data_IF_819752846998
#
_entry.id   IF_819752846998
#
_cell.length_a   1.000
_cell.length_b   1.000
_cell.length_c   1.000
_cell.angle_alpha   90.00
_cell.angle_beta   90.00
_cell.angle_gamma   90.00
#
_symmetry.space_group_name_H-M   'P 1'
#
loop_
_entity.id
_entity.type
_entity.pdbx_description
1 polymer ?
#
# COMPACT_ATOMS: atom_id res chain seq x y z
N UNK A 1 -9.48 -52.45 27.78
CA UNK A 1 -9.96 -52.75 26.87
C UNK A 1 -11.38 -52.81 27.66
N UNK A 2 -11.92 -54.00 28.29
CA UNK A 2 -13.42 -54.21 29.30
C UNK A 2 -14.17 -52.93 28.92
N UNK A 3 -13.70 -52.06 29.70
CA UNK A 3 -14.32 -50.54 30.44
C UNK A 3 -14.89 -49.71 29.18
N UNK A 4 -13.95 -49.48 28.20
CA UNK A 4 -14.40 -49.32 26.89
C UNK A 4 -15.62 -49.55 26.18
N UNK A 5 -15.71 -50.78 26.39
CA UNK A 5 -16.22 -51.70 25.31
C UNK A 5 -17.54 -51.49 25.99
N UNK A 6 -18.03 -51.36 27.56
CA UNK A 6 -18.78 -50.95 28.50
C UNK A 6 -19.38 -49.53 28.48
N UNK A 7 -18.74 -48.22 27.68
CA UNK A 7 -19.18 -46.82 27.78
C UNK A 7 -19.51 -46.85 26.49
N UNK A 8 -18.83 -47.64 25.13
CA UNK A 8 -19.55 -47.27 24.16
C UNK A 8 -20.17 -47.83 23.67
N UNK A 9 -20.72 -49.33 23.76
CA UNK A 9 -21.19 -50.47 23.79
C UNK A 9 -20.93 -51.01 22.24
N UNK A 10 -19.60 -51.25 21.70
CA UNK A 10 -19.44 -51.19 20.46
C UNK A 10 -17.76 -52.41 20.35
N UNK A 11 -17.76 -53.31 19.66
CA UNK A 11 -16.80 -54.51 20.38
C UNK A 11 -15.31 -54.01 18.95
N UNK A 12 -15.76 -52.53 18.36
CA UNK A 12 -14.54 -51.98 17.61
C UNK A 12 -14.73 -50.78 17.05
N UNK A 13 -14.30 -49.58 17.38
CA UNK A 13 -14.67 -48.78 17.12
C UNK A 13 -13.31 -47.88 16.68
N UNK A 14 -13.77 -46.96 15.15
CA UNK A 14 -12.51 -46.27 14.47
C UNK A 14 -12.40 -44.87 15.42
N UNK A 15 -11.17 -44.12 15.40
CA UNK A 15 -10.40 -42.96 15.75
C UNK A 15 -11.43 -41.86 15.54
N UNK A 16 -12.04 -41.75 14.21
CA UNK A 16 -13.09 -40.58 13.90
C UNK A 16 -14.21 -40.81 14.51
N UNK A 17 -14.51 -41.72 15.39
CA UNK A 17 -16.02 -41.79 15.49
C UNK A 17 -15.50 -41.18 17.16
N UNK A 18 -14.75 -41.48 17.85
CA UNK A 18 -14.42 -41.10 19.18
C UNK A 18 -15.30 -40.03 19.88
N UNK A 19 -15.00 -38.79 18.96
CA UNK A 19 -15.67 -37.28 19.71
C UNK A 19 -17.09 -37.38 19.06
N UNK A 20 -17.39 -37.95 18.05
CA UNK A 20 -19.27 -38.14 18.01
C UNK A 20 -19.65 -38.46 19.44
N UNK A 21 -19.25 -39.71 19.27
CA UNK A 21 -19.72 -41.14 20.43
C UNK A 21 -19.72 -40.27 22.03
N UNK A 22 -18.20 -39.77 22.09
CA UNK A 22 -18.11 -38.91 23.22
C UNK A 22 -19.03 -37.91 23.72
N UNK A 23 -19.24 -36.88 22.42
CA UNK A 23 -19.99 -35.94 22.69
C UNK A 23 -21.74 -35.98 23.37
N UNK A 24 -22.07 -37.63 22.89
CA UNK A 24 -23.45 -38.13 23.40
C UNK A 24 -23.36 -38.77 25.23
N UNK A 25 -22.23 -38.92 25.44
CA UNK A 25 -22.05 -38.97 26.68
C UNK A 25 -21.73 -37.93 27.57
N UNK A 26 -21.05 -36.77 27.37
CA UNK A 26 -21.33 -35.40 27.83
C UNK A 26 -22.16 -34.83 28.59
N UNK A 27 -22.77 -35.57 29.61
CA UNK A 27 -24.07 -34.58 30.19
C UNK A 27 -23.55 -33.23 30.27
N UNK A 28 -24.71 -31.90 30.29
CA UNK A 28 -24.52 -31.29 31.44
C UNK A 28 -24.09 -31.59 32.77
N UNK A 29 -23.16 -30.34 33.59
CA UNK A 29 -22.72 -31.12 35.13
C UNK A 29 -24.55 -30.54 35.57
N UNK A 30 -24.58 -31.77 36.69
CA UNK A 30 -25.46 -31.72 37.52
C UNK A 30 -26.15 -30.71 38.23
N UNK A 31 -27.04 -30.29 38.51
CA UNK A 31 -27.77 -29.23 39.39
C UNK A 31 -27.22 -28.78 40.50
N UNK A 32 -26.61 -28.29 41.05
CA UNK A 32 -26.29 -28.20 42.98
C UNK A 32 -27.78 -28.24 43.62
N UNK A 33 -28.11 -29.56 44.08
CA UNK A 33 -29.12 -29.54 44.79
C UNK A 33 -28.87 -29.36 46.65
N UNK A 34 -29.50 -28.53 46.96
CA UNK A 34 -29.32 -28.20 48.39
C UNK A 34 -30.47 -28.67 49.57
N UNK A 35 -30.87 -29.78 50.46
CA UNK A 35 -31.82 -30.29 50.73
C UNK A 35 -32.00 -30.00 52.37
N UNK A 36 -32.73 -29.06 52.64
CA UNK A 36 -32.92 -28.84 54.07
C UNK A 36 -33.94 -29.50 54.44
N UNK A 37 -33.81 -30.16 55.75
CA UNK A 37 -35.19 -30.25 56.72
C UNK A 37 -35.42 -29.46 57.66
N UNK A 38 -36.38 -29.04 57.58
CA UNK A 38 -36.87 -28.33 58.38
C UNK A 38 -37.44 -28.57 60.28
N UNK A 39 -36.65 -28.03 61.13
CA UNK A 39 -37.31 -28.91 62.55
C UNK A 39 -38.09 -28.06 63.15
N UNK A 40 -38.63 -28.62 63.84
CA UNK A 40 -40.19 -27.41 64.81
C UNK A 40 -39.14 -27.35 65.97
N UNK A 41 -38.62 -28.12 66.24
CA UNK A 41 -37.89 -28.72 67.51
C UNK A 41 -37.29 -26.72 68.62
N UNK A 42 -37.83 -26.31 69.47
CA UNK A 42 -37.47 -24.84 69.70
C UNK A 42 -36.01 -24.70 70.45
N UNK A 43 -35.26 -26.19 70.71
CA UNK A 43 -34.01 -25.65 70.93
C UNK A 43 -33.14 -26.21 69.96
N UNK A 44 -33.24 -25.96 68.56
CA UNK A 44 -32.55 -26.53 67.53
C UNK A 44 -31.89 -25.26 67.11
N UNK A 45 -32.90 -24.08 67.30
CA UNK A 45 -32.91 -22.70 66.57
C UNK A 45 -31.31 -22.29 65.56
N UNK A 46 -30.29 -23.33 65.84
CA UNK A 46 -29.11 -22.65 65.43
C UNK A 46 -28.14 -23.23 64.62
N UNK A 47 -28.82 -23.71 63.43
CA UNK A 47 -27.56 -24.77 62.54
C UNK A 47 -28.04 -24.25 61.08
N UNK A 48 -27.08 -22.96 60.80
CA UNK A 48 -26.95 -22.13 59.51
C UNK A 48 -25.56 -23.22 58.95
N UNK A 49 -26.39 -24.33 57.91
CA UNK A 49 -26.06 -24.99 56.80
C UNK A 49 -25.33 -23.69 55.46
N UNK A 50 -23.79 -23.96 55.69
CA UNK A 50 -23.40 -23.42 55.26
C UNK A 50 -22.14 -24.02 54.11
N UNK A 51 -22.41 -23.99 52.91
CA UNK A 51 -21.99 -24.86 51.84
C UNK A 51 -21.02 -24.05 50.63
N UNK A 52 -19.73 -24.19 50.65
CA UNK A 52 -18.32 -23.93 49.82
C UNK A 52 -18.89 -24.84 49.15
N UNK A 53 -19.18 -24.18 46.96
CA UNK A 53 -19.12 -24.24 46.29
C UNK A 53 -18.00 -23.94 45.47
N UNK A 54 -17.03 -24.51 44.86
CA UNK A 54 -15.30 -24.13 43.66
C UNK A 54 -16.56 -23.67 42.60
N UNK A 55 -16.69 -22.68 42.35
CA UNK A 55 -16.78 -22.01 40.79
C UNK A 55 -15.48 -21.89 39.93
N UNK A 56 -15.51 -22.23 38.71
CA UNK A 56 -14.29 -21.99 37.67
C UNK A 56 -14.51 -21.15 36.82
N UNK A 57 -14.11 -20.17 37.52
CA UNK A 57 -13.73 -18.78 36.72
C UNK A 57 -12.79 -18.72 35.69
N UNK A 58 -13.30 -18.05 34.40
CA UNK A 58 -12.54 -17.56 32.97
C UNK A 58 -11.05 -17.09 33.72
N UNK A 59 -10.11 -17.71 33.33
CA UNK A 59 -8.47 -17.08 33.67
C UNK A 59 -8.41 -15.88 33.57
N UNK A 60 -8.87 -14.57 34.09
CA UNK A 60 -8.48 -13.28 33.88
C UNK A 60 -6.88 -12.86 33.12
N UNK A 61 -6.07 -13.62 33.06
CA UNK A 61 -5.01 -13.44 32.41
C UNK A 61 -5.61 -13.58 30.82
N UNK A 62 -6.21 -14.07 30.49
CA UNK A 62 -6.30 -14.61 28.95
C UNK A 62 -7.84 -12.93 28.57
N UNK A 63 -8.16 -12.20 29.57
CA UNK A 63 -8.92 -10.91 28.85
C UNK A 63 -7.73 -9.75 28.55
N UNK A 64 -6.96 -9.96 29.54
CA UNK A 64 -5.49 -8.95 29.50
C UNK A 64 -4.84 -9.06 28.46
N UNK A 65 -4.86 -10.54 28.02
CA UNK A 65 -3.86 -10.73 26.74
C UNK A 65 -4.77 -10.40 25.59
N UNK A 66 -6.02 -10.64 25.85
CA UNK A 66 -6.77 -10.26 24.43
C UNK A 66 -6.51 -8.66 24.64
N UNK A 67 -7.11 -8.09 25.07
CA UNK A 67 -6.94 -6.39 25.58
C UNK A 67 -4.97 -5.92 24.85
N UNK A 68 -4.18 -6.64 24.90
CA UNK A 68 -2.80 -6.60 25.00
C UNK A 68 -3.29 -6.57 23.34
N UNK A 69 -3.03 -7.80 22.90
CA UNK A 69 -3.22 -8.09 21.31
C UNK A 69 -3.68 -6.64 20.43
N UNK A 70 -5.34 -6.43 21.01
CA UNK A 70 -6.00 -5.22 20.12
C UNK A 70 -5.45 -4.00 20.88
N UNK A 71 -4.74 -3.82 21.83
CA UNK A 71 -3.93 -2.44 22.07
C UNK A 71 -3.13 -1.74 20.92
N UNK A 72 -4.18 -0.82 20.00
CA UNK A 72 -3.18 -0.48 19.02
C UNK A 72 -3.11 1.32 19.79
N UNK A 73 -2.67 1.62 21.24
CA UNK A 73 -2.89 2.85 21.65
C UNK A 73 -1.83 3.77 21.04
N UNK A 74 -0.52 3.13 20.21
CA UNK A 74 0.11 4.33 20.13
C UNK A 74 0.44 4.44 18.53
N UNK A 75 -0.33 3.70 17.80
CA UNK A 75 -0.55 3.15 16.68
C UNK A 75 -0.38 4.49 15.55
N UNK A 76 -1.49 5.72 16.06
CA UNK A 76 -1.72 6.71 15.42
C UNK A 76 -0.66 7.72 15.76
N UNK A 77 -0.49 7.94 16.78
CA UNK A 77 0.79 8.56 17.34
C UNK A 77 2.06 8.21 16.61
N UNK A 78 2.63 7.52 16.39
CA UNK A 78 3.56 6.48 15.49
C UNK A 78 3.83 7.08 14.00
N UNK A 79 2.02 6.69 13.67
CA UNK A 79 1.80 7.31 12.35
C UNK A 79 1.81 8.40 12.06
N UNK A 80 1.52 9.77 13.33
CA UNK A 80 1.64 11.17 12.79
C UNK A 80 3.21 11.34 12.83
N UNK A 81 4.36 10.49 13.92
CA UNK A 81 5.64 11.21 13.66
C UNK A 81 6.35 10.72 12.38
N UNK A 82 5.55 9.16 12.24
CA UNK A 82 6.42 9.12 10.47
C UNK A 82 5.98 10.03 9.36
N UNK A 83 4.63 11.04 9.41
CA UNK A 83 4.50 12.08 8.51
C UNK A 83 5.01 13.21 8.83
N UNK A 84 5.35 13.49 10.37
CA UNK A 84 6.38 14.82 10.77
C UNK A 84 7.54 14.72 10.04
N UNK A 85 8.04 13.03 9.98
CA UNK A 85 9.30 12.89 9.51
C UNK A 85 9.72 13.40 8.22
N UNK A 86 8.72 12.63 7.32
CA UNK A 86 8.62 12.94 5.91
C UNK A 86 8.77 14.09 5.43
N UNK A 87 7.30 14.90 5.69
CA UNK A 87 7.88 16.79 5.79
C UNK A 87 8.81 17.20 6.45
N UNK A 88 9.42 17.08 7.32
CA UNK A 88 10.68 18.08 7.63
C UNK A 88 11.94 17.11 7.30
N UNK A 89 11.86 16.02 6.58
CA UNK A 89 12.79 15.35 5.14
C UNK A 89 12.71 16.34 4.18
N UNK A 90 11.31 16.38 3.66
CA UNK A 90 11.01 16.92 2.48
C UNK A 90 11.82 18.55 2.43
N UNK A 91 11.35 19.23 3.75
CA UNK A 91 11.60 20.64 3.88
C UNK A 91 13.19 20.64 3.62
N UNK A 92 13.65 20.05 4.51
CA UNK A 92 15.35 19.81 4.41
C UNK A 92 15.79 19.50 3.28
N UNK A 93 15.67 18.94 2.29
CA UNK A 93 15.97 19.05 0.58
C UNK A 93 15.55 20.17 -0.20
N UNK A 94 14.27 20.74 -0.03
CA UNK A 94 14.05 21.98 -0.58
C UNK A 94 14.99 23.19 -0.07
N UNK A 95 15.35 23.05 1.07
CA UNK A 95 16.40 24.11 1.42
C UNK A 95 17.86 23.94 1.23
N UNK A 96 18.26 22.19 1.10
CA UNK A 96 19.29 21.76 0.54
C UNK A 96 19.56 22.31 -1.26
N UNK A 97 18.11 22.07 -1.55
CA UNK A 97 18.45 22.67 -3.43
C UNK A 97 18.79 24.19 -3.20
N UNK A 98 17.96 24.90 -2.66
CA UNK A 98 17.98 26.49 -2.48
C UNK A 98 19.30 26.77 -2.08
N UNK A 99 19.89 26.64 -1.03
CA UNK A 99 21.21 26.60 -0.56
C UNK A 99 22.17 25.99 -1.64
N UNK A 100 22.28 25.29 -2.02
CA UNK A 100 22.79 24.72 -3.27
C UNK A 100 23.08 25.83 -4.93
N UNK A 101 21.77 26.02 -4.97
CA UNK A 101 21.79 27.10 -5.62
C UNK A 101 22.33 28.60 -5.77
N UNK A 102 22.20 28.67 -4.48
CA UNK A 102 22.42 30.01 -3.92
C UNK A 102 23.97 29.82 -3.43
N UNK A 103 25.01 29.13 -3.69
CA UNK A 103 26.14 28.76 -3.37
C UNK A 103 26.71 28.80 -4.56
N UNK A 104 26.14 27.92 -5.81
CA UNK A 104 26.81 27.62 -7.12
C UNK A 104 26.82 29.22 -7.62
N UNK A 105 25.60 30.05 -7.47
CA UNK A 105 25.39 31.39 -8.10
C UNK A 105 26.72 32.20 -7.59
N UNK A 106 27.01 32.36 -5.92
CA UNK A 106 27.80 32.86 -5.64
C UNK A 106 29.33 32.67 -5.93
N UNK A 107 29.49 31.36 -6.41
CA UNK A 107 31.16 31.06 -6.50
C UNK A 107 31.25 31.59 -8.26
N UNK A 108 30.24 31.25 -9.30
CA UNK A 108 30.64 32.00 -10.44
C UNK A 108 29.21 32.29 -11.24
N UNK A 109 28.97 33.06 -10.89
CA UNK A 109 27.46 34.28 -11.04
C UNK A 109 27.32 33.90 -12.86
N UNK A 110 28.45 34.68 -13.44
CA UNK A 110 28.33 34.20 -14.64
C UNK A 110 27.89 32.73 -15.39
N UNK A 111 28.87 32.16 -14.81
CA UNK A 111 28.56 30.65 -15.95
C UNK A 111 27.40 30.13 -15.32
N UNK A 112 27.01 30.00 -14.10
CA UNK A 112 25.69 29.95 -13.29
C UNK A 112 24.49 30.26 -14.19
N UNK A 113 24.63 31.90 -14.09
CA UNK A 113 23.26 32.32 -14.87
C UNK A 113 23.11 31.61 -16.13
N UNK A 114 24.24 31.53 -17.16
CA UNK A 114 24.62 30.83 -18.63
C UNK A 114 23.77 29.50 -18.34
N UNK A 115 24.41 28.34 -17.51
CA UNK A 115 23.63 27.35 -17.56
C UNK A 115 22.58 27.11 -17.52
N UNK A 116 22.01 28.14 -16.03
CA UNK A 116 20.63 28.60 -15.83
C UNK A 116 19.69 28.36 -16.44
N UNK A 117 19.92 29.46 -17.71
CA UNK A 117 18.97 29.91 -19.00
C UNK A 117 18.92 29.07 -19.97
N UNK A 118 20.36 28.26 -19.93
CA UNK A 118 19.91 26.91 -21.14
C UNK A 118 19.11 25.49 -20.50
N UNK A 119 19.21 25.68 -19.40
CA UNK A 119 18.29 24.72 -18.58
C UNK A 119 17.10 25.43 -18.46
N UNK A 120 16.31 26.64 -17.76
CA UNK A 120 15.09 26.76 -18.71
C UNK A 120 14.87 26.65 -19.86
N UNK A 121 15.64 26.62 -20.43
CA UNK A 121 15.17 27.17 -22.32
C UNK A 121 14.96 25.24 -22.83
N UNK A 122 16.04 24.79 -22.41
CA UNK A 122 15.60 22.85 -22.27
C UNK A 122 14.36 22.69 -21.70
N UNK A 123 14.17 23.05 -20.53
CA UNK A 123 12.76 22.12 -19.83
C UNK A 123 11.49 23.10 -20.43
N UNK A 124 11.64 24.52 -20.89
CA UNK A 124 10.65 24.80 -21.48
C UNK A 124 10.29 24.20 -23.01
N UNK A 125 11.26 23.94 -23.88
CA UNK A 125 11.20 23.16 -24.95
C UNK A 125 10.59 21.65 -24.62
N UNK A 126 10.70 21.18 -23.75
CA UNK A 126 10.06 19.69 -23.45
C UNK A 126 8.73 20.16 -23.22
N UNK A 127 8.44 21.14 -22.10
CA UNK A 127 6.77 21.46 -22.07
C UNK A 127 6.13 22.27 -22.81
N UNK A 128 6.77 22.54 -23.70
CA UNK A 128 5.55 23.11 -24.54
C UNK A 128 5.99 22.22 -26.62
N UNK A 129 6.17 21.19 -26.36
CA UNK A 129 6.96 20.30 -27.79
C UNK A 129 7.43 21.23 -28.83
N UNK A 130 8.08 22.51 -28.32
CA UNK A 130 9.24 23.17 -29.56
C UNK A 130 10.57 22.38 -29.86
N UNK A 131 10.13 22.13 -31.05
CA UNK A 131 11.33 21.49 -31.61
C UNK A 131 12.01 22.53 -32.24
N UNK A 132 13.36 22.08 -32.29
CA UNK A 132 14.42 23.00 -33.30
C UNK A 132 15.00 23.92 -31.86
N UNK A 133 16.21 25.35 -32.98
CA UNK A 133 16.07 25.88 -32.69
C UNK A 133 16.34 27.40 -33.38
N UNK A 134 15.76 27.58 -33.47
CA UNK A 134 15.49 28.55 -34.32
C UNK A 134 16.18 29.85 -34.54
N UNK A 135 17.05 30.09 -33.52
CA UNK A 135 18.42 31.10 -33.44
C UNK A 135 19.86 30.35 -34.04
N UNK A 136 19.96 29.13 -33.46
CA UNK A 136 20.80 28.33 -34.46
C UNK A 136 20.69 28.06 -36.29
N UNK A 137 19.16 27.92 -36.47
CA UNK A 137 18.53 27.89 -37.95
C UNK A 137 18.77 28.90 -38.26
N UNK A 138 18.64 30.01 -37.97
CA UNK A 138 19.10 31.43 -38.65
C UNK A 138 21.07 31.67 -38.99
N UNK A 139 21.60 30.80 -38.45
CA UNK A 139 23.12 31.13 -38.87
C UNK A 139 23.43 29.99 -40.09
N UNK A 140 24.39 30.80 -41.04
CA UNK A 140 24.34 30.01 -41.98
C UNK A 140 25.33 28.37 -41.80
N UNK A 141 26.12 28.82 -40.74
CA UNK A 141 26.71 27.44 -40.44
C UNK A 141 25.80 26.04 -39.82
N UNK A 142 24.53 26.63 -39.63
CA UNK A 142 23.74 25.46 -39.41
C UNK A 142 23.62 24.40 -40.62
N UNK A 143 23.16 25.23 -41.40
CA UNK A 143 23.50 24.88 -43.00
C UNK A 143 24.70 23.95 -43.57
N UNK A 144 25.67 23.82 -43.09
CA UNK A 144 27.39 23.11 -43.04
C UNK A 144 27.11 21.92 -42.78
N UNK A 145 26.20 21.34 -42.11
CA UNK A 145 26.07 19.74 -41.17
C UNK A 145 26.28 18.94 -42.29
N UNK A 146 26.32 17.74 -41.77
CA UNK A 146 25.96 16.56 -42.82
C UNK A 146 25.00 16.64 -43.82
N UNK A 147 24.18 16.51 -42.82
CA UNK A 147 22.41 16.11 -42.73
C UNK A 147 22.19 17.47 -44.27
N UNK A 148 22.70 18.59 -44.28
CA UNK A 148 22.16 19.38 -45.30
C UNK A 148 22.07 18.91 -46.46
N UNK A 149 22.90 18.26 -47.56
CA UNK A 149 23.06 17.57 -48.82
C UNK A 149 21.70 16.85 -49.19
N UNK A 150 21.59 15.90 -48.07
CA UNK A 150 20.55 15.14 -47.95
C UNK A 150 19.10 15.73 -47.79
N UNK A 151 18.94 16.31 -46.80
CA UNK A 151 17.95 17.39 -46.50
C UNK A 151 17.72 17.52 -47.83
N UNK A 152 18.19 18.68 -48.45
CA UNK A 152 18.08 19.26 -50.16
C UNK A 152 17.60 18.31 -51.18
N UNK A 153 18.02 17.35 -51.04
CA UNK A 153 17.89 16.05 -51.80
C UNK A 153 16.46 15.38 -51.90
N UNK A 154 16.30 15.69 -50.71
CA UNK A 154 14.70 14.72 -50.18
C UNK A 154 13.75 15.73 -50.46
N UNK A 155 14.18 17.22 -49.91
CA UNK A 155 13.01 18.18 -50.38
C UNK A 155 12.70 18.50 -51.85
N UNK A 156 14.20 18.50 -52.92
CA UNK A 156 14.10 18.56 -54.33
C UNK A 156 13.13 17.17 -54.70
N UNK A 157 13.05 15.92 -54.56
CA UNK A 157 12.44 14.85 -54.73
C UNK A 157 10.83 15.79 -54.44
N UNK A 158 10.36 15.58 -52.89
CA UNK A 158 9.41 15.89 -52.63
C UNK A 158 8.48 17.29 -53.47
N UNK A 159 9.66 17.92 -54.00
CA UNK A 159 9.04 19.33 -54.71
C UNK A 159 8.56 18.86 -56.08
N UNK A 160 9.69 18.20 -56.56
CA UNK A 160 9.41 17.45 -57.89
C UNK A 160 7.75 16.38 -58.34
N UNK A 161 8.18 15.64 -57.06
CA UNK A 161 6.17 14.88 -56.96
C UNK A 161 5.25 16.26 -56.54
N UNK A 162 5.32 17.28 -55.79
CA UNK A 162 4.63 18.15 -55.91
C UNK A 162 3.88 18.85 -56.95
N UNK A 163 4.73 18.94 -57.97
CA UNK A 163 4.88 19.57 -59.36
C UNK A 163 4.24 18.72 -60.04
N UNK A 164 4.64 17.95 -60.22
CA UNK A 164 4.10 16.81 -60.72
C UNK A 164 2.39 16.07 -60.62
N UNK A 165 2.18 16.09 -59.54
CA UNK A 165 0.80 15.58 -59.16
C UNK A 165 -0.16 16.98 -59.12
N UNK A 166 0.02 18.31 -59.31
CA UNK A 166 -0.44 19.42 -59.80
C UNK A 166 -0.65 19.58 -60.80
N UNK A 167 0.35 19.02 -62.09
CA UNK A 167 0.71 18.89 -63.32
C UNK A 167 -0.22 17.82 -63.92
N UNK A 168 -0.64 16.89 -62.92
CA UNK A 168 -1.34 15.79 -63.36
C UNK A 168 -2.90 15.76 -63.45
N UNK A 169 -3.12 16.84 -62.14
CA UNK A 169 -4.33 17.47 -61.44
C UNK A 169 -5.51 18.70 -62.68
N UNK A 170 -3.99 19.02 -63.07
CA UNK A 170 -4.22 20.56 -64.09
C UNK A 170 -4.90 20.03 -65.52
N UNK A 171 -4.46 19.13 -65.87
CA UNK A 171 -4.18 18.55 -67.02
C UNK A 171 -5.51 17.01 -67.06
N UNK A 172 -6.11 17.17 -66.48
CA UNK A 172 -7.99 16.10 -65.99
C UNK A 172 -7.19 15.14 -65.98
N UNK A 173 -6.19 14.38 -65.95
CA UNK A 173 -5.35 13.27 -66.14
C UNK A 173 -5.83 12.00 -65.10
N UNK A 174 -7.53 11.75 -64.88
CA UNK A 174 -7.53 10.97 -64.40
C UNK A 174 -6.89 9.43 -65.14
N UNK A 175 -6.38 9.02 -64.89
CA UNK A 175 -6.21 7.53 -65.21
C UNK A 175 -6.80 6.82 -64.14
N UNK A 176 -8.04 6.14 -65.13
CA UNK A 176 -8.55 4.99 -65.38
C UNK A 176 -7.72 3.92 -64.89
#
# INVERSE_FOLDING_TARGET
CFIVFQIFDCPRLKFSEIPQRLTNLLLPPDPIVINHIISVDPNDQKKTACYDIDVEVEDPLKGQMSSFLLSTANQQEITALDNKIHETIESINQLKIQRDFMLSFSKDPKGYIQDLLRSQSRDLKVMTDVVGNPEEERRAEFYHEPWSQEAVSRYFYCKIQQRRQELEQSLGVRNT
#
